data_IF_114166034070
#
_entry.id   IF_114166034070
#
_cell.length_a   1.000
_cell.length_b   1.000
_cell.length_c   1.000
_cell.angle_alpha   90.00
_cell.angle_beta   90.00
_cell.angle_gamma   90.00
#
_symmetry.space_group_name_H-M   'P 1'
#
loop_
_entity.id
_entity.type
_entity.pdbx_description
1 polymer ?
#
# COMPACT_ATOMS: atom_id res chain seq x y z
N UNK A 1 1.66 8.98 -9.30
CA UNK A 1 1.28 8.61 -8.28
C UNK A 1 -0.50 9.33 -8.48
N UNK A 2 -1.46 9.08 -7.78
CA UNK A 2 -2.97 9.23 -7.83
C UNK A 2 -3.45 9.38 -9.39
N UNK A 3 -3.23 8.04 -10.31
CA UNK A 3 -3.80 8.03 -11.38
C UNK A 3 -4.59 6.53 -11.55
N UNK A 4 -5.74 6.68 -12.29
CA UNK A 4 -6.35 5.24 -12.68
C UNK A 4 -5.13 4.39 -13.04
N UNK A 5 -4.78 4.24 -13.76
CA UNK A 5 -3.32 3.30 -14.23
C UNK A 5 -2.77 3.24 -12.74
N UNK A 6 -2.14 3.82 -12.08
CA UNK A 6 -1.52 3.29 -11.16
C UNK A 6 -2.46 2.96 -10.06
N UNK A 7 -3.44 2.88 -9.76
CA UNK A 7 -4.32 1.48 -9.22
C UNK A 7 -4.71 0.26 -9.18
N UNK A 8 -5.06 0.18 -10.82
CA UNK A 8 -5.35 -0.49 -11.74
C UNK A 8 -4.33 -1.79 -11.95
N UNK A 9 -3.43 -0.96 -11.92
CA UNK A 9 -2.11 -2.47 -12.49
C UNK A 9 -1.51 -3.30 -10.91
N UNK A 10 -1.46 -2.56 -9.97
CA UNK A 10 -1.21 -2.99 -8.81
C UNK A 10 -2.64 -4.01 -8.09
N UNK A 11 -3.66 -3.23 -8.46
CA UNK A 11 -5.11 -4.15 -8.11
C UNK A 11 -5.22 -5.18 -8.72
N UNK A 12 -4.51 -5.13 -10.01
CA UNK A 12 -4.64 -6.59 -10.81
C UNK A 12 -3.93 -7.89 -10.40
N UNK A 13 -2.49 -7.44 -9.50
CA UNK A 13 -1.42 -7.82 -9.58
C UNK A 13 -1.95 -8.40 -8.23
N UNK A 14 -2.63 -8.20 -7.29
CA UNK A 14 -3.15 -8.26 -6.03
C UNK A 14 -4.54 -9.14 -6.31
N UNK A 15 -5.47 -9.02 -6.96
CA UNK A 15 -6.61 -9.69 -7.63
C UNK A 15 -6.33 -10.66 -8.10
N UNK A 16 -5.18 -11.23 -8.98
CA UNK A 16 -4.75 -12.63 -9.67
C UNK A 16 -4.32 -13.14 -8.41
N UNK A 17 -3.49 -12.58 -7.78
CA UNK A 17 -2.36 -13.60 -7.04
C UNK A 17 -3.11 -14.20 -6.51
N UNK A 18 -4.07 -12.98 -5.56
CA UNK A 18 -4.60 -13.67 -4.55
C UNK A 18 -5.74 -13.83 -4.32
N UNK A 19 -6.88 -14.01 -5.86
CA UNK A 19 -7.59 -15.06 -5.82
C UNK A 19 -6.92 -16.86 -6.48
N UNK A 20 -5.71 -16.51 -6.95
CA UNK A 20 -4.84 -18.20 -7.07
C UNK A 20 -4.59 -18.78 -5.64
N UNK A 21 -4.22 -17.96 -4.73
CA UNK A 21 -3.73 -18.63 -3.29
C UNK A 21 -4.91 -18.77 -2.83
N UNK A 22 -6.41 -18.09 -3.13
CA UNK A 22 -7.56 -19.25 -2.46
C UNK A 22 -7.84 -20.23 -3.10
N UNK A 23 -7.64 -20.22 -4.36
CA UNK A 23 -8.13 -21.38 -5.04
C UNK A 23 -7.26 -22.83 -4.47
N UNK A 24 -5.47 -21.88 -5.17
CA UNK A 24 -5.01 -22.94 -4.73
C UNK A 24 -4.51 -23.76 -3.18
N UNK A 25 -5.04 -23.08 -2.06
CA UNK A 25 -5.42 -23.28 -0.74
C UNK A 25 -6.78 -24.69 -0.52
N UNK A 26 -7.49 -24.05 -1.11
CA UNK A 26 -8.99 -24.70 -1.16
C UNK A 26 -8.39 -26.56 -1.95
N UNK A 27 -7.83 -25.92 -3.37
CA UNK A 27 -7.42 -27.62 -3.87
C UNK A 27 -6.46 -28.22 -2.79
N UNK A 28 -5.25 -27.69 -2.00
CA UNK A 28 -4.77 -28.47 -1.63
C UNK A 28 -5.01 -28.70 -0.11
N UNK A 29 -6.19 -28.43 0.33
CA UNK A 29 -6.68 -28.71 1.62
C UNK A 29 -8.14 -30.19 1.28
N UNK A 30 -8.52 -30.20 -0.18
CA UNK A 30 -9.51 -30.86 -0.95
C UNK A 30 -8.94 -32.31 -0.84
N UNK A 31 -7.52 -32.46 -1.42
CA UNK A 31 -6.28 -33.12 -2.18
C UNK A 31 -6.17 -34.44 -0.79
N UNK A 32 -5.27 -33.63 0.06
CA UNK A 32 -4.99 -34.07 1.30
C UNK A 32 -5.43 -32.82 2.61
N UNK A 33 -5.94 -32.85 3.32
CA UNK A 33 -6.64 -32.47 4.63
C UNK A 33 -5.61 -33.01 5.28
N UNK A 34 -4.96 -33.99 5.80
CA UNK A 34 -4.16 -34.34 6.75
C UNK A 34 -3.06 -33.58 6.66
N UNK A 35 -2.43 -33.42 5.27
CA UNK A 35 -0.93 -33.18 4.94
C UNK A 35 -0.98 -32.12 4.83
N UNK A 36 -2.06 -30.64 5.02
CA UNK A 36 -2.16 -29.76 4.51
C UNK A 36 -1.30 -28.58 5.12
N UNK A 37 -0.10 -27.96 4.75
CA UNK A 37 0.48 -26.91 5.32
C UNK A 37 0.18 -25.56 4.44
N UNK A 38 0.26 -24.58 4.94
CA UNK A 38 0.57 -23.28 4.27
C UNK A 38 1.30 -23.13 3.85
N UNK A 39 1.08 -22.06 2.09
CA UNK A 39 2.40 -22.04 1.25
C UNK A 39 2.09 -20.49 1.24
N UNK A 40 2.92 -19.73 1.24
CA UNK A 40 3.10 -18.37 0.91
C UNK A 40 3.15 -17.94 -0.44
N UNK A 41 3.11 -18.85 -1.21
CA UNK A 41 3.15 -18.90 -2.87
C UNK A 41 3.07 -20.16 -3.09
N UNK A 42 1.93 -20.02 -4.35
CA UNK A 42 1.35 -21.56 -4.93
C UNK A 42 1.45 -21.49 -6.63
N UNK A 43 2.27 -22.94 -6.68
CA UNK A 43 2.92 -23.51 -7.98
C UNK A 43 1.86 -22.99 -9.05
N UNK A 44 2.10 -22.68 -10.36
CA UNK A 44 1.26 -23.05 -11.78
C UNK A 44 1.72 -23.69 -12.55
N UNK A 45 0.95 -25.34 -11.96
CA UNK A 45 0.54 -26.14 -13.23
C UNK A 45 2.24 -26.56 -13.06
N UNK A 46 2.79 -27.74 -13.74
CA UNK A 46 3.78 -28.10 -13.79
C UNK A 46 5.62 -27.77 -14.88
N UNK A 47 6.58 -27.81 -14.55
CA UNK A 47 7.59 -27.18 -15.17
C UNK A 47 8.12 -25.97 -15.47
N UNK A 48 8.14 -25.42 -16.22
CA UNK A 48 8.47 -23.87 -16.59
C UNK A 48 8.03 -22.94 -16.11
N UNK A 49 6.27 -23.14 -15.84
CA UNK A 49 5.38 -22.34 -15.23
C UNK A 49 5.16 -22.40 -13.66
N UNK A 50 5.84 -23.79 -13.34
CA UNK A 50 5.34 -23.53 -11.95
C UNK A 50 5.78 -22.85 -11.12
N UNK A 51 6.98 -21.78 -11.17
CA UNK A 51 7.22 -20.59 -10.28
C UNK A 51 6.87 -19.27 -10.95
N UNK A 52 5.79 -19.05 -11.87
CA UNK A 52 5.41 -17.87 -12.52
C UNK A 52 4.46 -17.05 -11.88
N UNK A 53 4.02 -17.40 -10.70
CA UNK A 53 3.71 -15.92 -9.92
C UNK A 53 4.99 -15.40 -9.36
N UNK A 54 6.15 -16.19 -8.81
CA UNK A 54 6.80 -15.70 -8.41
C UNK A 54 7.88 -14.59 -9.10
N UNK A 55 8.02 -15.29 -10.68
CA UNK A 55 8.25 -14.39 -11.92
C UNK A 55 7.33 -13.43 -12.35
N UNK A 56 6.47 -13.24 -11.99
CA UNK A 56 5.33 -12.47 -12.15
C UNK A 56 5.66 -11.08 -11.27
N UNK A 57 5.78 -11.55 -9.76
CA UNK A 57 5.80 -10.76 -8.47
C UNK A 57 7.26 -10.22 -8.88
N UNK A 58 8.60 -10.79 -9.40
CA UNK A 58 9.97 -10.24 -9.36
C UNK A 58 10.35 -9.61 -9.94
N UNK A 59 9.83 -9.73 -11.40
CA UNK A 59 10.26 -9.07 -12.64
C UNK A 59 9.25 -7.87 -12.57
N UNK A 60 7.88 -7.66 -12.37
CA UNK A 60 7.05 -6.98 -12.38
C UNK A 60 7.58 -5.86 -11.32
N UNK A 61 8.05 -6.35 -10.03
CA UNK A 61 8.28 -5.22 -9.15
C UNK A 61 9.59 -4.72 -9.70
N UNK A 62 10.32 -5.18 -10.03
CA UNK A 62 11.79 -4.62 -10.82
C UNK A 62 11.64 -3.38 -11.43
N UNK A 63 10.60 -3.80 -12.48
CA UNK A 63 10.68 -3.33 -13.64
C UNK A 63 9.84 -2.03 -13.08
N UNK A 64 8.78 -2.11 -12.61
CA UNK A 64 8.18 -0.94 -11.96
C UNK A 64 8.92 0.28 -11.02
N UNK A 65 9.85 -0.88 -9.91
CA UNK A 65 10.91 -0.06 -9.25
C UNK A 65 11.90 0.75 -10.12
N UNK A 66 12.06 0.56 -11.42
CA UNK A 66 13.09 0.98 -12.20
C UNK A 66 12.47 1.76 -13.15
N UNK A 67 11.07 2.01 -13.49
CA UNK A 67 10.67 2.75 -13.80
C UNK A 67 9.61 4.18 -13.09
N UNK A 68 9.85 3.65 -11.30
CA UNK A 68 9.33 5.09 -10.65
C UNK A 68 10.88 5.62 -10.88
N UNK A 69 12.18 4.84 -10.06
CA UNK A 69 13.13 5.37 -9.54
C UNK A 69 14.16 6.15 -11.03
N UNK A 70 13.86 5.55 -11.93
CA UNK A 70 14.55 6.44 -13.37
C UNK A 70 14.19 7.26 -14.32
N UNK A 71 12.75 6.68 -14.48
CA UNK A 71 12.32 7.02 -15.65
C UNK A 71 11.34 8.10 -14.80
N UNK A 72 10.61 8.43 -14.15
CA UNK A 72 9.35 9.14 -13.17
C UNK A 72 10.42 10.24 -12.74
N UNK A 73 11.33 10.26 -11.73
CA UNK A 73 12.57 11.52 -11.11
C UNK A 73 13.38 11.78 -12.68
N UNK A 74 13.32 11.22 -13.78
CA UNK A 74 14.27 11.97 -14.77
C UNK A 74 15.59 12.04 -14.55
N UNK A 75 16.00 11.10 -13.48
CA UNK A 75 17.39 11.01 -12.58
C UNK A 75 17.77 12.17 -12.10
N UNK A 76 17.21 13.25 -11.90
CA UNK A 76 17.11 14.12 -10.83
C UNK A 76 16.90 13.96 -9.54
N UNK A 77 17.92 12.84 -9.11
CA UNK A 77 17.27 12.82 -7.80
C UNK A 77 17.71 13.38 -6.54
N UNK A 78 18.33 14.55 -7.00
CA UNK A 78 19.41 15.46 -6.04
C UNK A 78 19.14 17.08 -6.46
N UNK A 79 18.53 17.96 -5.83
CA UNK A 79 18.54 19.55 -6.33
C UNK A 79 18.85 20.37 -5.14
N UNK A 80 19.44 21.19 -5.59
CA UNK A 80 20.51 22.46 -5.01
C UNK A 80 21.43 22.11 -4.72
N UNK A 81 22.47 23.07 -4.46
CA UNK A 81 23.99 22.84 -4.08
C UNK A 81 24.12 22.56 -3.09
N UNK A 82 23.25 21.99 -2.04
CA UNK A 82 23.52 20.73 -0.93
C UNK A 82 22.92 19.56 -1.50
N UNK A 83 23.07 19.24 -2.36
CA UNK A 83 22.60 17.72 -3.20
C UNK A 83 21.29 16.85 -2.26
N UNK A 84 20.69 17.35 -1.58
CA UNK A 84 19.50 16.98 -1.12
C UNK A 84 18.37 16.32 -1.90
N UNK A 85 17.83 15.26 -1.16
CA UNK A 85 16.93 14.34 -2.66
C UNK A 85 15.85 15.69 -2.56
N UNK A 86 15.31 15.39 -3.99
CA UNK A 86 14.30 15.97 -4.31
C UNK A 86 12.93 16.19 -3.41
N UNK A 87 12.56 16.97 -2.86
CA UNK A 87 10.88 16.94 -2.45
C UNK A 87 9.69 16.64 -3.37
N UNK A 88 9.99 16.98 -4.25
CA UNK A 88 8.92 16.91 -5.38
C UNK A 88 8.85 15.82 -6.06
N UNK A 89 9.88 14.23 -6.28
CA UNK A 89 10.14 13.16 -6.26
C UNK A 89 9.88 12.22 -4.82
N UNK A 90 9.58 12.56 -3.66
CA UNK A 90 9.99 11.63 -2.43
C UNK A 90 8.76 10.78 -2.65
N UNK A 91 7.70 10.71 -3.45
CA UNK A 91 6.86 10.13 -3.59
C UNK A 91 7.25 8.96 -4.49
N UNK A 92 7.93 9.65 -5.34
CA UNK A 92 8.79 8.19 -6.29
C UNK A 92 9.63 7.58 -5.64
N UNK A 93 10.17 7.74 -5.05
CA UNK A 93 11.43 7.15 -3.80
C UNK A 93 10.64 6.12 -3.10
N UNK A 94 9.44 6.73 -2.32
CA UNK A 94 8.86 5.72 -1.15
C UNK A 94 8.21 4.52 -2.21
N UNK A 95 7.89 4.86 -3.60
CA UNK A 95 7.04 3.96 -3.86
C UNK A 95 8.82 2.89 -4.63
N UNK A 96 9.77 3.43 -4.69
CA UNK A 96 10.53 2.74 -5.58
C UNK A 96 11.38 1.64 -4.07
N UNK A 97 10.96 2.23 -2.49
CA UNK A 97 11.05 1.52 -1.69
C UNK A 97 10.44 0.39 -1.76
N UNK A 98 9.09 0.86 -1.34
CA UNK A 98 7.52 -0.94 -1.28
C UNK A 98 7.89 -1.90 -2.67
N UNK A 99 8.07 -1.23 -3.49
CA UNK A 99 8.52 -2.25 -4.66
C UNK A 99 9.78 -3.40 -4.75
N UNK A 100 11.03 -2.12 -4.02
CA UNK A 100 12.29 -2.97 -3.50
C UNK A 100 12.13 -4.40 -2.74
N UNK A 101 11.24 -3.86 -1.82
CA UNK A 101 10.57 -5.30 -0.83
C UNK A 101 10.22 -6.16 -1.47
N UNK A 102 8.98 -5.93 -2.62
CA UNK A 102 8.66 -7.01 -3.13
C UNK A 102 9.21 -7.55 -4.10
N UNK A 103 10.21 -7.02 -4.58
CA UNK A 103 11.64 -7.45 -5.26
C UNK A 103 12.22 -8.67 -5.04
N UNK A 104 12.36 -8.25 -3.58
CA UNK A 104 13.01 -9.47 -2.36
C UNK A 104 12.38 -10.03 -1.94
N UNK A 105 11.16 -10.22 -1.97
CA UNK A 105 10.54 -11.02 -1.54
C UNK A 105 10.60 -11.99 -2.78
N UNK A 106 10.27 -11.69 -4.11
CA UNK A 106 9.92 -12.75 -4.80
C UNK A 106 11.77 -13.30 -5.07
N UNK A 107 12.58 -12.46 -5.43
CA UNK A 107 13.64 -12.95 -5.82
C UNK A 107 14.41 -13.78 -4.72
N UNK A 108 14.51 -13.70 -3.36
CA UNK A 108 14.69 -14.42 -2.15
C UNK A 108 13.84 -16.13 -2.49
N UNK A 109 12.61 -15.83 -2.42
CA UNK A 109 11.86 -17.14 -2.41
C UNK A 109 11.78 -17.86 -3.49
N UNK A 110 12.27 -17.36 -4.96
CA UNK A 110 12.76 -17.62 -5.99
C UNK A 110 14.18 -18.45 -6.22
N UNK A 111 14.85 -17.68 -5.22
CA UNK A 111 16.55 -18.53 -4.97
C UNK A 111 16.10 -19.81 -4.44
N UNK A 112 15.41 -19.70 -2.96
CA UNK A 112 15.20 -20.64 -2.15
C UNK A 112 14.13 -21.50 -2.86
N UNK A 113 13.59 -21.54 -3.83
CA UNK A 113 12.94 -22.88 -4.30
C UNK A 113 14.20 -23.36 -5.62
N UNK A 114 14.83 -22.59 -5.89
CA UNK A 114 16.06 -23.46 -7.50
C UNK A 114 17.30 -23.59 -6.71
N UNK A 115 17.94 -23.09 -5.53
CA UNK A 115 18.64 -23.26 -5.17
C UNK A 115 18.63 -24.20 -4.13
N UNK A 116 19.70 -25.04 -4.07
CA UNK A 116 20.10 -25.88 -2.61
C UNK A 116 20.63 -25.18 -2.01
N UNK A 117 21.21 -23.65 -2.20
CA UNK A 117 22.04 -23.08 -1.28
C UNK A 117 21.75 -22.06 -0.47
N UNK A 118 20.27 -21.70 -0.40
CA UNK A 118 19.38 -21.08 0.34
C UNK A 118 18.08 -21.85 1.26
N UNK A 119 17.83 -23.18 0.97
CA UNK A 119 16.43 -23.57 1.53
C UNK A 119 16.19 -22.42 2.94
N UNK A 120 15.28 -21.54 2.90
CA UNK A 120 14.25 -21.27 3.97
C UNK A 120 12.83 -21.82 4.09
N UNK A 121 12.54 -22.44 5.16
CA UNK A 121 11.39 -22.57 5.83
C UNK A 121 10.43 -21.23 5.65
N UNK A 122 9.06 -22.15 4.78
CA UNK A 122 7.87 -21.76 4.83
C UNK A 122 7.78 -20.32 5.82
N UNK A 123 8.14 -20.49 7.23
CA UNK A 123 7.95 -19.05 8.03
C UNK A 123 8.99 -18.47 7.71
N UNK A 124 9.91 -17.94 7.27
CA UNK A 124 10.60 -17.21 7.22
C UNK A 124 10.03 -16.83 5.67
N UNK A 125 10.27 -17.70 4.55
CA UNK A 125 9.28 -16.84 3.74
C UNK A 125 8.19 -15.93 3.88
N UNK A 126 7.01 -16.65 4.98
CA UNK A 126 5.61 -15.49 5.59
C UNK A 126 6.20 -14.62 5.97
N UNK A 127 6.97 -14.57 6.85
CA UNK A 127 8.24 -13.27 7.18
C UNK A 127 8.35 -12.17 6.56
N UNK A 128 8.99 -12.98 5.26
CA UNK A 128 9.23 -11.97 4.68
C UNK A 128 8.23 -11.13 3.72
N UNK A 129 7.14 -12.09 3.12
CA UNK A 129 5.94 -11.72 2.68
C UNK A 129 5.40 -10.46 3.91
N UNK A 130 5.39 -10.59 4.92
CA UNK A 130 4.89 -9.69 6.23
C UNK A 130 5.77 -8.29 6.07
N UNK A 131 7.11 -8.55 5.70
CA UNK A 131 8.12 -7.33 5.62
C UNK A 131 7.82 -6.64 4.52
N UNK A 132 6.99 -7.18 3.11
CA UNK A 132 7.24 -6.71 2.41
C UNK A 132 5.81 -5.74 2.13
N UNK A 133 4.47 -6.81 2.69
CA UNK A 133 3.13 -6.08 3.16
C UNK A 133 3.50 -4.68 4.01
N UNK A 134 4.23 -4.46 5.09
CA UNK A 134 4.62 -3.97 6.03
C UNK A 134 5.61 -2.49 5.28
N UNK A 135 6.07 -2.92 4.66
CA UNK A 135 6.69 -1.36 4.17
C UNK A 135 5.39 -1.05 2.65
N UNK A 136 4.59 -1.25 2.37
CA UNK A 136 3.47 -1.24 1.49
C UNK A 136 2.90 -0.50 2.36
N UNK A 137 2.56 -0.74 3.60
CA UNK A 137 1.22 -0.34 4.48
C UNK A 137 1.97 1.24 5.31
N UNK A 138 3.32 1.17 5.19
CA UNK A 138 3.61 2.09 5.53
C UNK A 138 3.95 3.41 4.66
N UNK A 139 3.96 3.02 3.50
CA UNK A 139 3.96 3.57 2.36
C UNK A 139 2.37 4.38 2.20
N UNK A 140 1.53 3.73 2.01
CA UNK A 140 -0.07 4.28 1.96
C UNK A 140 -0.73 5.18 3.06
N UNK A 141 0.10 4.31 4.46
CA UNK A 141 -0.29 5.11 5.85
C UNK A 141 -0.23 6.18 5.66
N UNK A 142 1.69 6.80 5.15
CA UNK A 142 1.90 8.17 4.88
C UNK A 142 1.34 8.66 4.17
N UNK A 143 1.10 8.43 3.24
CA UNK A 143 0.13 8.80 2.07
C UNK A 143 -1.10 9.21 1.97
N UNK A 144 -1.68 8.37 3.20
CA UNK A 144 -3.12 8.54 3.32
C UNK A 144 -3.56 9.56 4.13
N UNK A 145 -2.49 10.05 5.43
CA UNK A 145 -2.64 10.91 5.98
C UNK A 145 -2.24 12.22 5.53
N UNK A 146 -1.74 12.50 3.37
CA UNK A 146 -1.13 13.22 3.68
C UNK A 146 -2.44 14.14 2.48
N UNK A 147 -3.79 12.84 2.49
CA UNK A 147 -4.85 13.55 1.67
C UNK A 147 -6.05 13.84 2.84
N UNK A 148 -6.96 14.44 2.41
CA UNK A 148 -7.78 14.91 3.48
C UNK A 148 -9.06 14.75 2.37
N UNK A 149 -10.44 14.33 2.53
CA UNK A 149 -11.44 14.20 2.08
C UNK A 149 -11.84 13.00 1.63
N UNK A 150 -12.41 12.49 0.78
CA UNK A 150 -12.75 11.40 0.50
C UNK A 150 -11.95 10.57 -0.18
N UNK A 151 -10.65 11.26 -0.75
CA UNK A 151 -9.58 10.16 -1.03
C UNK A 151 -8.78 9.82 0.00
N UNK A 152 -8.49 10.30 1.21
CA UNK A 152 -7.71 9.78 2.39
C UNK A 152 -8.87 8.43 3.18
N UNK A 153 -10.34 8.87 3.13
CA UNK A 153 -11.25 7.61 3.25
C UNK A 153 -10.98 6.09 2.84
N UNK A 154 -10.73 6.29 1.44
CA UNK A 154 -10.47 5.13 0.43
C UNK A 154 -8.91 4.62 0.54
N UNK A 155 -8.17 5.43 1.06
CA UNK A 155 -6.83 4.88 1.15
C UNK A 155 -6.47 4.45 3.00
N UNK A 156 -7.57 4.83 3.50
CA UNK A 156 -7.64 4.33 4.93
C UNK A 156 -8.25 2.82 4.54
N UNK A 157 -9.21 2.54 4.38
CA UNK A 157 -9.13 1.66 4.44
C UNK A 157 -8.62 0.44 3.50
N UNK A 158 -7.57 0.77 2.65
CA UNK A 158 -6.85 0.00 1.77
C UNK A 158 -5.85 -0.24 3.31
N UNK A 159 -5.20 0.70 3.75
CA UNK A 159 -4.20 0.39 5.19
C UNK A 159 -4.92 -0.43 5.75
N UNK A 160 -5.71 -0.68 6.45
CA UNK A 160 -6.54 -1.66 6.60
C UNK A 160 -6.82 -3.15 6.20
N UNK A 161 -6.70 -3.00 5.07
CA UNK A 161 -6.79 -4.00 4.25
C UNK A 161 -4.95 -4.78 3.70
N UNK A 162 -4.35 -3.77 3.75
CA UNK A 162 -3.16 -4.32 4.11
C UNK A 162 -3.06 -4.89 5.14
N UNK A 163 -3.01 -4.00 6.27
CA UNK A 163 -2.90 -4.67 8.04
C UNK A 163 -3.17 -6.19 7.74
N UNK A 164 -4.70 -6.19 7.21
CA UNK A 164 -4.70 -7.92 7.08
C UNK A 164 -4.04 -8.73 6.35
N UNK A 165 -2.73 -8.70 5.38
CA UNK A 165 -2.12 -9.13 4.92
C UNK A 165 -1.26 -9.33 5.45
N UNK A 166 -0.75 -8.51 6.23
CA UNK A 166 0.65 -8.79 7.56
C UNK A 166 -0.01 -9.78 8.52
N UNK A 167 -1.10 -9.50 9.03
CA UNK A 167 -1.75 -10.19 9.91
C UNK A 167 -1.70 -11.90 9.36
N UNK A 168 -2.53 -12.02 8.61
CA UNK A 168 -2.50 -13.19 7.61
C UNK A 168 -1.21 -14.09 7.72
N UNK A 169 -0.04 -13.12 6.78
CA UNK A 169 1.19 -13.51 6.70
C UNK A 169 1.81 -13.62 8.38
N UNK A 170 2.02 -13.36 9.05
CA UNK A 170 2.42 -13.52 10.59
C UNK A 170 2.07 -14.54 10.61
N UNK A 171 0.49 -14.86 10.74
CA UNK A 171 -0.07 -15.91 11.39
C UNK A 171 0.07 -17.35 10.40
N UNK A 172 0.66 -17.29 9.16
CA UNK A 172 0.97 -18.19 8.12
C UNK A 172 2.11 -19.22 8.74
N UNK A 173 2.94 -18.29 9.37
CA UNK A 173 4.50 -18.45 9.79
C UNK A 173 4.12 -19.28 11.32
N UNK A 174 2.97 -18.49 12.25
CA UNK A 174 3.28 -19.13 13.29
C UNK A 174 1.98 -20.40 13.42
N UNK A 175 1.04 -20.37 12.51
CA UNK A 175 0.15 -21.95 12.32
C UNK A 175 0.73 -22.34 11.17
N UNK A 176 1.21 -22.80 11.08
CA UNK A 176 1.73 -23.99 9.27
C UNK A 176 0.84 -24.64 9.15
N UNK A 177 -0.06 -25.43 9.67
CA UNK A 177 -0.90 -26.42 9.24
C UNK A 177 -2.44 -26.14 9.27
N UNK A 178 -2.60 -24.36 9.32
CA UNK A 178 -4.03 -23.60 9.40
C UNK A 178 -4.77 -23.29 8.59
N UNK A 179 -5.76 -24.30 7.89
CA UNK A 179 -6.62 -23.87 6.22
C UNK A 179 -7.03 -22.59 6.81
N UNK A 180 -7.67 -22.04 7.79
CA UNK A 180 -8.25 -20.75 8.01
C UNK A 180 -7.04 -19.69 7.64
N UNK A 181 -6.19 -19.80 8.52
CA UNK A 181 -4.75 -18.84 7.99
C UNK A 181 -4.40 -18.53 6.42
N UNK A 182 -4.02 -19.63 5.88
CA UNK A 182 -3.80 -19.82 4.17
C UNK A 182 -5.09 -19.17 3.27
N UNK A 183 -6.02 -19.29 3.50
CA UNK A 183 -7.50 -18.63 2.87
C UNK A 183 -7.40 -17.48 3.66
N UNK A 184 -7.47 -16.78 5.00
CA UNK A 184 -7.51 -15.56 5.04
C UNK A 184 -5.98 -14.43 4.42
N UNK A 185 -4.84 -14.71 4.06
CA UNK A 185 -3.69 -13.88 3.41
C UNK A 185 -4.34 -13.84 1.88
N UNK A 186 -4.63 -15.25 1.40
CA UNK A 186 -5.29 -14.91 -0.35
C UNK A 186 -6.82 -13.89 -0.15
N UNK A 187 -7.58 -14.36 0.35
CA UNK A 187 -8.74 -13.44 0.96
C UNK A 187 -8.19 -11.68 1.01
N UNK A 188 -7.48 -11.42 2.26
CA UNK A 188 -6.75 -10.43 2.23
C UNK A 188 -6.52 -9.75 1.27
N UNK A 189 -5.77 -10.65 0.20
CA UNK A 189 -5.14 -9.93 -1.00
C UNK A 189 -5.75 -9.78 -2.21
N UNK A 190 -7.13 -10.71 -2.26
CA UNK A 190 -8.29 -10.77 -2.74
C UNK A 190 -9.18 -9.20 -3.06
N UNK A 191 -9.18 -9.10 -1.52
CA UNK A 191 -10.04 -7.39 -1.33
C UNK A 191 -8.85 -6.46 -0.81
N UNK A 192 -8.01 -6.66 -0.82
CA UNK A 192 -6.56 -5.50 -1.19
C UNK A 192 -6.59 -4.65 -2.76
N UNK A 193 -6.57 -6.10 -3.50
CA UNK A 193 -6.92 -5.40 -5.34
C UNK A 193 -8.22 -5.60 -5.58
N UNK A 194 -9.15 -5.86 -5.41
CA UNK A 194 -10.79 -4.63 -5.07
C UNK A 194 -10.64 -4.18 -4.91
N UNK A 195 -10.30 -4.07 -3.84
CA UNK A 195 -10.13 -2.17 -3.19
C UNK A 195 -9.30 -1.16 -3.96
N UNK A 196 -8.44 -1.76 -4.34
CA UNK A 196 -7.73 -0.53 -5.53
C UNK A 196 -8.24 -0.79 -6.98
N UNK A 197 -9.11 -1.42 -7.59
CA UNK A 197 -10.00 -1.22 -8.32
C UNK A 197 -11.07 -0.19 -8.26
N UNK A 198 -12.00 -0.10 -6.92
CA UNK A 198 -13.17 0.65 -6.94
C UNK A 198 -12.65 2.28 -6.09
N UNK A 199 -11.09 2.15 -5.67
CA UNK A 199 -10.42 3.48 -5.62
C UNK A 199 -10.21 3.96 -6.91
N UNK A 200 -9.89 3.36 -7.81
CA UNK A 200 -9.55 3.63 -9.54
C UNK A 200 -10.95 4.21 -9.85
N UNK A 201 -11.92 3.41 -9.82
CA UNK A 201 -13.17 3.60 -10.52
C UNK A 201 -13.94 4.82 -10.21
N UNK A 202 -13.63 5.19 -8.95
CA UNK A 202 -14.67 5.83 -8.17
C UNK A 202 -13.48 7.38 -8.46
N UNK A 203 -12.28 7.35 -8.13
CA UNK A 203 -11.49 8.64 -7.79
C UNK A 203 -11.11 9.07 -8.64
N UNK A 204 -10.64 8.21 -9.95
CA UNK A 204 -10.04 8.41 -11.21
C UNK A 204 -10.57 7.91 -12.16
N UNK A 205 -11.51 7.37 -12.30
CA UNK A 205 -12.81 6.35 -13.32
C UNK A 205 -13.48 7.26 -14.09
N UNK A 206 -14.92 6.22 -14.67
CA UNK A 206 -15.96 6.99 -14.84
C UNK A 206 -17.12 7.33 -14.13
N UNK A 207 -16.49 6.88 -12.15
CA UNK A 207 -17.93 6.86 -11.45
C UNK A 207 -17.74 8.39 -11.10
N UNK A 208 -16.69 9.00 -11.26
CA UNK A 208 -16.06 10.33 -10.54
C UNK A 208 -17.42 10.82 -11.14
N UNK A 209 -18.41 11.67 -10.27
CA UNK A 209 -19.42 12.62 -10.08
C UNK A 209 -19.11 13.86 -11.13
N UNK A 210 -19.66 13.90 -12.68
CA UNK A 210 -19.07 15.14 -13.47
C UNK A 210 -19.49 16.51 -13.03
N UNK A 211 -20.00 16.46 -12.01
CA UNK A 211 -20.20 17.66 -10.84
C UNK A 211 -18.79 18.19 -10.34
N UNK A 212 -18.09 17.15 -9.93
CA UNK A 212 -17.23 17.27 -8.58
C UNK A 212 -15.90 17.97 -10.16
N UNK A 213 -16.20 17.28 -11.42
CA UNK A 213 -14.74 17.93 -12.39
C UNK A 213 -15.31 19.03 -13.09
N UNK A 214 -16.49 19.22 -13.09
CA UNK A 214 -16.84 21.09 -13.46
C UNK A 214 -16.61 21.93 -12.58
N UNK A 215 -16.38 21.78 -11.37
CA UNK A 215 -16.47 22.73 -10.35
C UNK A 215 -15.16 23.11 -10.18
N UNK A 216 -13.77 22.64 -10.45
CA UNK A 216 -12.29 22.62 -10.31
C UNK A 216 -12.86 23.95 -11.62
N UNK A 217 -13.09 24.04 -12.68
CA UNK A 217 -13.29 25.19 -13.60
C UNK A 217 -14.31 26.31 -13.32
N UNK A 218 -14.72 25.63 -12.87
CA UNK A 218 -16.08 27.26 -12.31
C UNK A 218 -15.39 28.13 -10.95
N UNK A 219 -14.51 27.41 -10.22
CA UNK A 219 -14.08 28.34 -9.27
C UNK A 219 -12.47 29.00 -9.68
N UNK A 220 -12.27 28.64 -10.65
CA UNK A 220 -10.89 29.16 -11.39
C UNK A 220 -11.70 30.29 -12.33
N UNK A 221 -12.10 30.18 -12.92
CA UNK A 221 -13.09 31.62 -13.14
C UNK A 221 -13.42 32.36 -12.71
N UNK A 222 -14.53 32.34 -11.55
CA UNK A 222 -15.12 32.96 -10.59
C UNK A 222 -14.15 33.53 -9.85
N UNK A 223 -12.88 32.91 -8.97
CA UNK A 223 -12.04 33.89 -8.70
C UNK A 223 -11.06 34.96 -9.81
N UNK A 224 -11.06 34.47 -11.02
CA UNK A 224 -10.14 35.24 -12.15
C UNK A 224 -11.36 36.49 -12.09
N UNK A 225 -12.88 36.62 -12.12
CA UNK A 225 -13.64 37.61 -12.46
C UNK A 225 -13.85 38.14 -11.08
N UNK A 226 -13.50 37.87 -10.06
CA UNK A 226 -13.64 38.82 -8.64
C UNK A 226 -12.38 39.77 -8.44
N UNK A 227 -11.49 39.83 -9.17
CA UNK A 227 -10.15 40.38 -9.36
C UNK A 227 -10.31 42.27 -9.40
N UNK A 228 -11.90 42.55 -9.95
CA UNK A 228 -11.91 43.95 -10.86
C UNK A 228 -12.66 44.84 -9.93
N UNK A 229 -13.36 44.31 -8.52
CA UNK A 229 -14.68 45.16 -7.79
C UNK A 229 -14.37 45.49 -6.50
N UNK A 230 -13.44 46.27 -6.13
CA UNK A 230 -13.79 47.15 -4.50
C UNK A 230 -14.29 46.48 -3.80
N UNK A 231 -13.35 46.44 -2.40
CA UNK A 231 -13.72 46.08 -1.73
C UNK A 231 -14.77 46.85 -0.98
N UNK A 232 -15.69 45.94 0.17
CA UNK A 232 -16.37 46.42 1.26
C UNK A 232 -16.06 46.09 2.69
N UNK A 233 -15.57 46.77 3.67
CA UNK A 233 -15.49 46.15 4.73
C UNK A 233 -15.71 44.85 5.62
N UNK A 234 -14.86 44.57 6.84
CA UNK A 234 -15.48 43.87 7.88
C UNK A 234 -16.92 43.58 8.10
N UNK A 235 -17.13 42.42 8.35
CA UNK A 235 -18.15 41.37 9.26
C UNK A 235 -17.87 40.06 10.08
N UNK A 236 -17.41 40.35 11.24
CA UNK A 236 -17.10 39.51 12.29
C UNK A 236 -18.16 38.55 12.12
N UNK A 237 -17.81 37.23 11.94
CA UNK A 237 -18.46 36.13 11.94
C UNK A 237 -17.29 34.51 12.93
N UNK A 238 -18.26 34.48 14.20
CA UNK A 238 -17.85 33.52 15.01
C UNK A 238 -17.21 31.78 14.04
N UNK A 239 -15.70 31.57 14.61
CA UNK A 239 -15.63 30.35 14.04
C UNK A 239 -16.49 29.34 15.13
N UNK A 240 -17.02 28.68 15.13
CA UNK A 240 -17.34 27.02 16.10
C UNK A 240 -16.05 26.86 16.26
N UNK A 241 -15.45 26.41 17.59
CA UNK A 241 -15.06 25.81 18.47
C UNK A 241 -14.76 24.49 18.66
N UNK A 242 -14.65 23.08 18.26
CA UNK A 242 -14.67 21.51 18.85
C UNK A 242 -13.83 21.47 19.00
N UNK A 243 -13.60 20.25 20.05
CA UNK A 243 -12.73 19.91 20.81
C UNK A 243 -11.94 18.69 20.43
N UNK A 244 -10.90 18.87 20.12
CA UNK A 244 -9.65 17.30 19.84
C UNK A 244 -8.72 18.01 20.44
N UNK A 245 -8.04 19.01 20.63
CA UNK A 245 -7.27 19.44 21.30
C UNK A 245 -6.76 19.27 22.47
N UNK A 246 -7.90 19.33 23.50
CA UNK A 246 -7.95 18.93 25.14
C UNK A 246 -7.67 17.63 25.65
N UNK A 247 -7.45 16.56 25.26
CA UNK A 247 -6.82 15.47 25.61
C UNK A 247 -5.55 15.09 25.71
N UNK A 248 -4.72 15.73 24.13
CA UNK A 248 -3.30 15.47 24.71
C UNK A 248 -2.37 16.38 25.46
N UNK A 249 -3.12 17.45 26.23
CA UNK A 249 -2.68 18.63 27.08
C UNK A 249 -2.84 18.07 28.37
N UNK A 250 -3.80 17.29 28.44
CA UNK A 250 -3.74 16.79 29.58
C UNK A 250 -2.84 15.46 30.08
N UNK A 251 -2.59 15.13 29.00
CA UNK A 251 -1.27 13.73 29.50
C UNK A 251 -0.48 14.82 29.91
N UNK A 252 0.64 15.42 29.23
CA UNK A 252 1.39 16.04 29.28
C UNK A 252 1.75 16.61 30.60
N UNK A 253 0.73 17.14 31.11
CA UNK A 253 0.74 17.66 32.53
C UNK A 253 1.29 16.69 34.06
N UNK A 254 0.65 15.29 33.46
CA UNK A 254 0.97 14.01 34.68
C UNK A 254 2.13 13.78 34.80
N UNK A 255 3.49 14.00 33.50
CA UNK A 255 5.06 13.45 33.92
C UNK A 255 5.76 14.36 34.35
N UNK A 256 5.34 15.13 34.68
CA UNK A 256 6.41 16.41 34.97
C UNK A 256 6.70 16.55 36.37
N UNK A 257 6.62 15.65 37.96
CA UNK A 257 6.92 15.77 39.20
C UNK A 257 8.20 14.62 39.35
N UNK A 258 9.67 15.08 39.97
CA UNK A 258 10.16 14.11 40.44
C UNK A 258 11.49 14.00 40.17
N UNK A 259 12.36 15.13 39.70
CA UNK A 259 13.81 15.32 40.34
C UNK A 259 14.29 16.06 41.18
N UNK A 260 14.88 15.62 42.30
CA UNK A 260 15.34 16.35 43.53
C UNK A 260 17.09 16.36 42.94
N UNK A 261 17.45 17.46 43.09
CA UNK A 261 19.18 17.56 43.00
C UNK A 261 19.10 17.70 44.45
N UNK A 262 20.71 17.30 44.79
CA UNK A 262 21.38 16.60 46.40
C UNK A 262 21.33 17.56 47.22
#
# INVERSE_FOLDING_TARGET
MGSFKGHVLPGSLFLIVGAWHVWSAAARYAAEPAAFRVRVWSPVGEGRWRHLELYIITVGSFVDMCIELLYSTHLHFLSGEERILNPAHMNDFEHGGMLLMFFLYGAVTLLSEKTRWLPLPEGSLCFLASAAFTAEYLLFYFHSTAHSGLEGYYHIILVILIGLCIASSVAGALFPDNLAVDLSNGVSMTLQGLWFYQTAFTLYGSMMPRDAASTTTRSSVSLATARSGTVPRQHTALLPRFPCLCLCDRMLRHCRVKVRPP
#
